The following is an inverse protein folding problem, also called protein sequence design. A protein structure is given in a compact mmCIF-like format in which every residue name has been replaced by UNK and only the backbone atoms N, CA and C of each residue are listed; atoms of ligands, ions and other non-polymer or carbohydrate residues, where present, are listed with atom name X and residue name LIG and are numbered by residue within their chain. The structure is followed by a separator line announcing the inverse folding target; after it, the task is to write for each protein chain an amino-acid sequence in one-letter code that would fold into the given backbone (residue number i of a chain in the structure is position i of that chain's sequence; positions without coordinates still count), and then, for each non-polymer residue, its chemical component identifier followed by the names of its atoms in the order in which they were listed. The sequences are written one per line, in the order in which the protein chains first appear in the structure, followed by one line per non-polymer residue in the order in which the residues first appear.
data_IF_188884527815
#
_entry.id   IF_188884527815
#
_cell.length_a   1.000
_cell.length_b   1.000
_cell.length_c   1.000
_cell.angle_alpha   90.00
_cell.angle_beta   90.00
_cell.angle_gamma   90.00
#
_symmetry.space_group_name_H-M   'P 1'
#
loop_
_entity.id
_entity.type
_entity.pdbx_description
1 polymer ?
#
# COMPACT_ATOMS: atom_id res chain seq x y z
N UNK A 1 -18.54 -5.04 5.03
CA UNK A 1 -20.01 -5.53 4.65
C UNK A 1 -20.81 -6.53 5.44
N UNK A 2 -19.86 -7.97 5.32
CA UNK A 2 -20.61 -9.08 6.10
C UNK A 2 -20.89 -9.39 6.87
N UNK A 3 -20.31 -8.52 7.97
CA UNK A 3 -20.56 -8.58 9.37
C UNK A 3 -21.05 -6.80 9.72
N UNK A 4 -21.88 -6.06 8.90
CA UNK A 4 -22.75 -5.45 8.94
C UNK A 4 -21.93 -3.78 9.89
N UNK A 5 -20.32 -4.24 10.10
CA UNK A 5 -20.13 -2.96 10.76
C UNK A 5 -19.84 -1.34 9.37
N UNK A 6 -20.12 -2.00 8.22
CA UNK A 6 -20.05 -0.70 7.22
C UNK A 6 -21.43 -1.19 6.22
N UNK A 7 -21.73 -0.34 6.08
CA UNK A 7 -23.40 -0.63 5.37
C UNK A 7 -23.32 0.78 4.15
N UNK A 8 -22.62 0.78 3.08
CA UNK A 8 -22.97 2.35 1.99
C UNK A 8 -23.94 1.63 1.29
N UNK A 9 -24.49 2.41 1.46
CA UNK A 9 -25.57 2.41 0.19
C UNK A 9 -25.57 2.65 -1.46
N UNK A 10 -24.05 2.72 -1.52
CA UNK A 10 -23.61 2.85 -2.93
C UNK A 10 -21.87 2.17 -3.26
N UNK A 11 -21.81 1.19 -3.67
CA UNK A 11 -20.25 0.89 -3.70
C UNK A 11 -19.67 1.51 -5.52
N UNK A 12 -18.76 1.51 -5.20
CA UNK A 12 -17.89 1.82 -6.68
C UNK A 12 -17.00 1.43 -6.92
N UNK A 13 -17.01 0.57 -8.07
CA UNK A 13 -15.72 -0.44 -8.55
C UNK A 13 -15.03 0.26 -9.41
N UNK A 14 -13.64 0.23 -8.70
CA UNK A 14 -12.76 1.24 -9.24
C UNK A 14 -11.47 -0.20 -9.86
N UNK A 15 -11.89 -1.40 -10.07
CA UNK A 15 -10.92 -2.44 -10.96
C UNK A 15 -11.01 -2.29 -12.34
N UNK A 16 -12.03 -1.55 -12.68
CA UNK A 16 -12.05 -1.63 -14.68
C UNK A 16 -10.89 -0.13 -14.45
N UNK A 17 -10.36 0.99 -13.82
CA UNK A 17 -9.77 1.63 -14.15
C UNK A 17 -8.54 1.41 -14.80
N UNK A 18 -8.24 1.50 -16.14
CA UNK A 18 -7.14 1.21 -16.65
C UNK A 18 -5.79 1.84 -16.33
N UNK A 19 -4.61 1.54 -16.22
CA UNK A 19 -3.57 2.09 -15.56
C UNK A 19 -3.63 2.30 -14.32
N UNK A 20 -4.42 1.95 -13.61
CA UNK A 20 -4.67 1.85 -12.30
C UNK A 20 -4.00 1.17 -11.23
N UNK A 21 -3.19 -0.41 -11.78
CA UNK A 21 -2.64 -1.26 -11.07
C UNK A 21 -1.61 -1.26 -12.27
N UNK A 22 -0.47 -0.62 -12.40
CA UNK A 22 1.07 -0.91 -12.35
C UNK A 22 1.70 -0.08 -11.38
N UNK A 23 3.18 -0.70 -12.26
CA UNK A 23 4.68 -0.85 -11.28
C UNK A 23 5.77 -0.39 -12.56
N UNK A 24 6.36 0.62 -12.09
CA UNK A 24 7.00 1.64 -12.85
C UNK A 24 8.42 1.97 -11.82
N UNK A 25 9.80 2.46 -12.85
CA UNK A 25 10.53 3.59 -12.05
C UNK A 25 10.35 3.90 -13.69
N UNK A 26 10.79 5.70 -12.92
CA UNK A 26 10.92 6.67 -13.67
C UNK A 26 11.76 8.20 -12.92
N UNK A 27 12.87 7.90 -13.77
CA UNK A 27 13.83 9.35 -12.73
C UNK A 27 14.13 9.07 -11.38
N UNK A 28 14.65 7.78 -11.48
CA UNK A 28 15.00 6.64 -10.33
C UNK A 28 14.48 6.71 -9.21
N UNK A 29 12.97 6.72 -9.73
CA UNK A 29 11.12 7.14 -8.70
C UNK A 29 10.67 5.87 -9.04
N UNK A 30 10.21 5.48 -7.84
CA UNK A 30 8.98 3.43 -8.07
C UNK A 30 7.94 4.40 -8.36
N UNK A 31 7.04 3.83 -8.80
CA UNK A 31 5.51 4.66 -8.73
C UNK A 31 4.72 3.41 -8.92
N UNK A 32 3.88 3.02 -7.66
CA UNK A 32 2.66 1.54 -7.79
C UNK A 32 1.61 2.41 -7.79
N UNK A 33 0.93 1.99 -8.67
CA UNK A 33 -0.27 2.56 -8.92
C UNK A 33 -1.71 1.83 -7.81
N UNK A 34 -2.56 2.34 -7.07
CA UNK A 34 -3.60 1.63 -6.08
C UNK A 34 -3.85 0.49 -6.47
N UNK A 35 -4.13 0.19 -7.85
CA UNK A 35 -5.07 -1.10 -7.78
C UNK A 35 -3.70 -2.13 -8.22
N UNK A 36 -2.71 -2.42 -8.15
CA UNK A 36 -2.23 -3.25 -7.73
C UNK A 36 -2.33 -3.93 -6.78
N UNK A 37 -2.41 -4.91 -7.31
CA UNK A 37 -2.56 -6.16 -6.35
C UNK A 37 -1.45 -6.82 -5.33
N UNK A 38 -1.71 -7.20 -4.28
CA UNK A 38 -0.21 -7.65 -3.20
C UNK A 38 0.83 -8.97 -4.02
N UNK A 39 0.12 -9.52 -4.90
CA UNK A 39 0.75 -10.24 -5.62
C UNK A 39 1.59 -10.02 -6.24
N UNK A 40 1.49 -9.08 -6.72
CA UNK A 40 2.07 -8.67 -8.66
C UNK A 40 3.32 -7.72 -7.58
N UNK A 41 3.06 -7.10 -6.24
CA UNK A 41 3.89 -6.17 -5.67
C UNK A 41 5.17 -7.32 -5.11
N UNK A 42 4.45 -8.48 -4.39
CA UNK A 42 5.51 -9.85 -3.67
C UNK A 42 6.37 -10.17 -4.82
N UNK A 43 5.99 -9.99 -6.37
CA UNK A 43 6.54 -10.97 -7.19
C UNK A 43 6.95 -9.74 -7.94
N UNK A 44 6.89 -8.84 -8.16
CA UNK A 44 7.22 -7.46 -8.72
C UNK A 44 9.24 -7.95 -9.20
N UNK A 45 9.44 -7.78 -10.66
CA UNK A 45 11.31 -8.27 -10.95
C UNK A 45 11.89 -6.89 -10.35
N UNK A 46 11.11 -6.03 -10.88
CA UNK A 46 11.24 -4.26 -10.65
C UNK A 46 11.95 -4.33 -8.95
N UNK A 47 11.22 -4.68 -8.11
CA UNK A 47 10.20 -4.28 -6.93
C UNK A 47 11.55 -5.43 -6.28
N UNK A 48 11.84 -6.67 -6.63
CA UNK A 48 13.13 -7.26 -5.89
C UNK A 48 14.19 -6.94 -6.31
N UNK A 49 14.34 -6.25 -7.57
CA UNK A 49 15.84 -5.58 -7.77
C UNK A 49 16.00 -4.58 -7.73
N UNK A 50 15.38 -3.82 -7.06
CA UNK A 50 15.71 -2.02 -6.92
C UNK A 50 15.14 -2.06 -5.15
N UNK A 51 13.84 -2.42 -4.93
CA UNK A 51 13.62 -2.04 -3.78
C UNK A 51 12.55 -3.35 -3.03
N UNK A 52 13.61 -4.45 -2.21
CA UNK A 52 13.24 -5.78 -1.89
C UNK A 52 12.49 -5.65 -0.80
N UNK A 53 12.62 -4.83 0.01
CA UNK A 53 11.58 -4.32 1.29
C UNK A 53 10.33 -4.58 0.91
N UNK A 54 9.99 -3.89 0.03
CA UNK A 54 8.19 -4.04 -0.34
C UNK A 54 7.76 -5.48 -0.65
N UNK A 55 8.47 -5.78 -1.92
CA UNK A 55 8.24 -7.52 -2.25
C UNK A 55 8.25 -8.33 -0.74
N UNK A 56 9.12 -7.99 -0.25
CA UNK A 56 8.97 -8.66 1.34
C UNK A 56 7.81 -8.40 1.87
N UNK A 57 7.42 -7.19 2.14
CA UNK A 57 6.43 -6.78 3.10
C UNK A 57 5.48 -7.57 2.43
N UNK A 58 4.95 -7.01 1.18
CA UNK A 58 3.83 -7.89 0.17
C UNK A 58 3.47 -9.30 0.86
N UNK A 59 4.33 -9.73 0.27
CA UNK A 59 4.70 -11.48 0.43
C UNK A 59 3.95 -12.50 2.07
N UNK A 60 4.43 -10.70 2.87
CA UNK A 60 3.95 -11.53 3.96
C UNK A 60 2.10 -11.08 4.72
N UNK A 61 1.62 -10.56 3.36
CA UNK A 61 0.20 -10.21 3.48
C UNK A 61 -0.50 -11.27 3.25
N UNK A 62 -1.25 -11.75 4.34
CA UNK A 62 -2.05 -13.06 3.76
C UNK A 62 -2.32 -14.12 3.64
N UNK A 63 -2.79 -15.13 3.14
CA UNK A 63 -3.21 -16.07 2.28
C UNK A 63 -2.71 -15.51 0.44
N UNK A 64 -2.73 -16.49 -0.35
CA UNK A 64 -2.33 -16.75 -1.74
C UNK A 64 -3.63 -15.78 -2.51
N UNK A 65 -5.12 -16.36 -1.77
CA UNK A 65 -6.46 -15.83 -2.32
C UNK A 65 -6.64 -14.53 -2.33
N UNK A 66 -5.81 -13.72 -0.82
CA UNK A 66 -5.81 -12.36 -0.36
C UNK A 66 -5.08 -11.72 -1.10
N UNK A 67 -4.20 -12.24 -1.34
CA UNK A 67 -2.75 -11.36 -2.25
C UNK A 67 -3.45 -11.13 -3.99
N UNK A 68 -4.10 -12.12 -4.12
CA UNK A 68 -4.47 -12.06 -5.61
C UNK A 68 -5.39 -11.17 -6.04
N UNK A 69 -6.30 -10.25 -5.06
CA UNK A 69 -7.67 -9.84 -4.92
C UNK A 69 -7.06 -8.23 -4.09
N UNK A 70 -6.87 -8.51 -2.87
CA UNK A 70 -6.64 -7.58 -2.41
C UNK A 70 -5.26 -6.68 -2.74
N UNK A 71 -5.35 -5.11 -2.53
CA UNK A 71 -4.71 -4.03 -3.70
C UNK A 71 -3.77 -3.44 -2.79
N UNK A 72 -2.77 -2.93 -3.22
CA UNK A 72 -1.59 -1.62 -2.65
C UNK A 72 -2.80 -0.36 -1.82
N UNK A 73 -3.34 0.41 -2.75
CA UNK A 73 -4.08 1.10 -2.69
C UNK A 73 -5.26 0.77 -1.68
N UNK A 74 -5.91 0.19 -1.38
CA UNK A 74 -6.77 -0.65 -0.37
C UNK A 74 -6.28 -0.80 0.91
N UNK A 75 -5.57 -1.13 0.70
CA UNK A 75 -4.50 -1.78 2.34
C UNK A 75 -4.79 -0.11 2.59
N UNK A 76 -4.00 0.71 2.03
CA UNK A 76 -3.08 1.99 2.83
C UNK A 76 -4.14 3.07 3.05
N UNK A 77 -5.53 2.80 2.28
CA UNK A 77 -6.30 3.16 2.54
C UNK A 77 -7.70 2.97 3.64
N UNK A 78 -7.64 1.53 4.04
CA UNK A 78 -7.92 0.92 5.03
C UNK A 78 -7.39 1.84 6.19
N UNK A 79 -6.37 1.86 6.33
CA UNK A 79 -5.31 2.57 7.40
C UNK A 79 -5.78 1.25 8.69
N UNK A 80 -6.03 0.21 8.44
CA UNK A 80 -5.35 -0.63 9.66
C UNK A 80 -4.04 -1.02 10.66
N UNK A 81 -3.75 -0.35 11.37
CA UNK A 81 -2.65 -0.39 11.97
C UNK A 81 -2.26 -1.45 12.76
N UNK A 82 -2.66 -2.89 12.03
CA UNK A 82 -2.28 -4.13 11.91
C UNK A 82 -1.81 -4.49 10.57
N UNK A 83 -1.84 -4.12 9.26
CA UNK A 83 -1.76 -4.09 8.22
C UNK A 83 -0.11 -3.45 7.70
N UNK A 84 0.41 -4.44 6.83
CA UNK A 84 1.85 -4.34 6.61
C UNK A 84 2.72 -2.97 5.67
N UNK A 85 1.37 -2.65 4.73
CA UNK A 85 2.00 -1.62 4.00
C UNK A 85 2.39 -0.33 4.73
N UNK A 86 1.29 0.33 5.71
CA UNK A 86 1.89 1.85 6.32
C UNK A 86 3.18 1.56 6.81
N UNK A 87 3.91 0.75 8.04
CA UNK A 87 4.86 0.51 7.91
C UNK A 87 6.33 0.85 6.99
N UNK A 88 6.06 -0.18 6.19
CA UNK A 88 6.99 0.10 4.74
C UNK A 88 7.06 1.73 4.07
N UNK A 89 5.75 1.93 4.11
CA UNK A 89 5.65 3.14 3.13
C UNK A 89 6.22 4.35 3.84
N UNK A 90 6.22 4.60 5.49
CA UNK A 90 6.52 5.26 6.47
C UNK A 90 8.25 4.76 6.60
N UNK A 91 8.59 4.06 6.34
CA UNK A 91 10.09 3.65 6.49
C UNK A 91 11.06 4.18 4.65
N UNK A 92 9.91 3.83 3.63
CA UNK A 92 10.61 4.12 2.42
C UNK A 92 10.63 5.54 2.21
N UNK A 93 10.06 6.73 3.32
CA UNK A 93 9.49 8.06 2.70
C UNK A 93 8.89 8.53 2.19
N UNK A 94 7.38 7.37 1.66
CA UNK A 94 6.74 7.68 0.67
C UNK A 94 6.20 8.46 0.22
N UNK A 95 5.60 9.18 -0.62
CA UNK A 95 4.29 10.06 -0.90
C UNK A 95 3.42 9.17 -1.42
N UNK A 96 1.97 9.29 -1.02
CA UNK A 96 1.11 8.78 -1.89
C UNK A 96 0.24 9.82 -2.29
N UNK A 97 -0.20 9.09 -3.30
CA UNK A 97 -1.04 10.41 -4.96
C UNK A 97 -2.21 10.11 -4.47
N UNK A 98 -2.80 11.14 -4.29
CA UNK A 98 -4.29 11.27 -4.40
C UNK A 98 -4.96 12.11 -5.59
N UNK A 99 -6.00 11.89 -6.24
CA UNK A 99 -6.64 12.08 -7.30
C UNK A 99 -8.31 12.68 -7.05
N UNK A 100 -8.52 14.22 -6.99
CA UNK A 100 -9.83 14.76 -7.07
C UNK A 100 -9.92 15.80 -8.59
N UNK A 101 -11.57 15.64 -8.30
CA UNK A 101 -11.71 17.04 -9.73
C UNK A 101 -11.06 18.11 -9.44
N UNK A 102 -9.85 18.34 -8.99
CA UNK A 102 -9.34 19.43 -8.82
C UNK A 102 -7.89 18.96 -9.54
N UNK A 103 -7.62 17.72 -9.89
CA UNK A 103 -6.39 17.22 -10.08
C UNK A 103 -5.49 16.42 -8.84
N UNK A 104 -4.44 16.30 -9.14
CA UNK A 104 -3.60 15.20 -8.36
C UNK A 104 -2.85 16.14 -7.12
N UNK A 105 -2.90 15.39 -5.89
CA UNK A 105 -1.91 15.82 -4.54
C UNK A 105 -0.81 14.84 -4.51
N UNK A 106 0.10 14.87 -4.15
CA UNK A 106 1.06 13.97 -3.03
C UNK A 106 0.99 14.53 -1.92
N UNK A 107 1.00 13.62 -0.81
CA UNK A 107 0.71 13.44 0.57
C UNK A 107 2.30 13.04 0.69
N UNK A 108 3.13 13.49 2.35
CA UNK A 108 3.77 12.56 2.65
C UNK A 108 2.93 11.03 3.43
N UNK A 109 3.75 9.75 3.62
CA UNK A 109 3.54 8.89 4.21
C UNK A 109 2.85 8.81 5.49
N UNK A 110 4.24 9.88 6.21
CA UNK A 110 3.69 10.42 7.58
C UNK A 110 2.46 10.93 8.04
N UNK A 111 2.23 12.12 7.33
CA UNK A 111 0.83 12.85 7.04
C UNK A 111 0.01 12.22 6.38
N UNK A 112 -0.42 11.18 5.74
CA UNK A 112 -1.08 10.85 4.72
C UNK A 112 -1.70 9.54 6.29
N UNK A 113 -1.58 9.17 7.18
CA UNK A 113 -1.82 8.24 8.20
C UNK A 113 -2.11 8.57 9.54
N UNK A 114 -3.39 9.54 9.64
CA UNK A 114 -3.69 10.08 10.72
C UNK A 114 -3.90 9.14 12.15
N UNK A 115 -4.65 8.45 12.00
CA UNK A 115 -5.10 7.08 13.06
C UNK A 115 -5.46 6.27 12.78
N UNK A 116 -6.19 5.20 13.63
CA UNK A 116 -6.92 4.32 13.49
C UNK A 116 -8.26 4.21 12.32
N UNK A 117 -8.24 3.73 11.27
CA UNK A 117 -9.21 3.60 10.14
C UNK A 117 -9.27 4.99 9.92
N UNK A 118 -8.37 6.10 9.57
CA UNK A 118 -8.11 7.74 9.08
C UNK A 118 -6.89 8.23 8.85
N UNK A 119 -7.26 8.33 7.37
CA UNK A 119 -6.33 8.76 6.67
C UNK A 119 -6.67 10.58 6.02
N UNK A 120 -5.79 11.30 5.47
CA UNK A 120 -6.13 11.99 4.60
C UNK A 120 -6.38 12.17 3.37
N UNK A 121 -7.25 11.54 3.08
CA UNK A 121 -8.19 11.51 1.94
C UNK A 121 -9.53 12.07 1.73
N UNK A 122 -10.00 13.01 1.04
CA UNK A 122 -11.15 13.96 1.08
C UNK A 122 -12.17 13.09 0.93
N UNK A 123 -13.30 13.53 0.58
CA UNK A 123 -14.81 12.49 0.42
C UNK A 123 -14.91 12.52 -0.98
N UNK A 124 -14.16 13.25 -2.18
CA UNK A 124 -13.92 13.49 -4.20
C UNK A 124 -13.07 12.54 -4.13
N UNK A 125 -11.65 12.07 -3.57
CA UNK A 125 -10.31 11.76 -3.34
C UNK A 125 -10.91 10.23 -4.23
N UNK A 126 -9.37 10.28 -4.76
CA UNK A 126 -9.41 8.46 -4.97
C UNK A 126 -7.84 8.21 -4.55
N UNK A 127 -7.41 7.50 -4.44
CA UNK A 127 -5.48 7.01 -4.48
C UNK A 127 -5.32 6.60 -5.58
N UNK A 128 -4.78 6.96 -6.06
CA UNK A 128 -3.85 6.83 -7.69
C UNK A 128 -2.80 5.50 -7.03
N UNK A 129 -2.15 5.68 -6.03
CA UNK A 129 -0.76 5.34 -6.07
C UNK A 129 0.29 5.08 -5.00
N UNK A 130 1.33 5.15 -5.06
CA UNK A 130 2.49 5.63 -4.26
C UNK A 130 3.64 5.80 -5.10
N UNK A 131 4.53 6.81 -4.52
CA UNK A 131 5.73 6.96 -4.83
C UNK A 131 6.97 7.59 -4.21
N UNK A 132 8.05 6.69 -4.43
CA UNK A 132 9.12 6.80 -3.56
C UNK A 132 10.32 6.35 -4.09
N UNK A 133 12.24 6.79 -3.83
CA UNK A 133 13.10 6.21 -3.84
C UNK A 133 13.23 5.25 -3.71
N UNK A 134 13.62 4.12 -4.41
CA UNK A 134 14.18 2.76 -3.68
C UNK A 134 15.28 2.74 -3.28
N UNK A 135 15.40 1.36 -2.65
CA UNK A 135 16.45 1.32 -1.53
C UNK A 135 16.86 -0.19 -1.50
N UNK A 136 17.83 -0.71 -1.41
CA UNK A 136 18.26 -2.41 -1.76
C UNK A 136 18.37 -2.29 -0.05
N UNK A 137 18.73 -1.77 0.60
CA UNK A 137 18.93 -1.92 2.12
C UNK A 137 18.10 -1.47 3.09
N UNK A 138 16.83 -2.68 2.89
CA UNK A 138 16.20 -2.31 4.01
C UNK A 138 15.17 -3.68 4.07
N UNK A 139 14.46 -3.82 4.99
CA UNK A 139 14.01 -5.30 5.62
C UNK A 139 12.64 -5.03 6.25
N UNK A 140 11.55 -5.73 6.22
CA UNK A 140 10.10 -6.27 6.87
C UNK A 140 10.60 -7.68 7.54
N UNK A 141 9.90 -7.15 9.21
CA UNK A 141 9.56 -8.47 10.13
C UNK A 141 8.38 -8.06 10.67
N UNK A 142 8.07 -9.35 10.75
CA UNK A 142 6.34 -9.46 11.11
C UNK A 142 5.91 -11.04 12.13
N UNK A 143 6.13 -10.53 13.40
CA UNK A 143 5.54 -11.92 14.54
C UNK A 143 4.19 -12.07 14.07
N UNK A 144 3.33 -12.92 13.53
CA UNK A 144 1.91 -12.35 12.93
C UNK A 144 0.82 -13.75 13.72
N UNK A 145 -0.54 -13.07 14.16
CA UNK A 145 -1.14 -13.95 14.47
C UNK A 145 -1.96 -15.25 13.57
N UNK A 146 -1.55 -16.42 14.35
CA UNK A 146 -1.65 -17.78 13.09
C UNK A 146 -3.05 -18.00 12.54
N UNK A 147 -4.11 -17.39 13.22
CA UNK A 147 -5.50 -17.34 12.20
C UNK A 147 -5.49 -16.34 11.27
N UNK A 148 -5.26 -15.25 11.58
CA UNK A 148 -5.47 -13.75 10.81
C UNK A 148 -4.62 -13.38 10.11
N UNK A 149 -3.29 -13.80 9.98
CA UNK A 149 -2.25 -13.42 9.50
C UNK A 149 -2.35 -11.85 9.71
N UNK A 150 -2.62 -11.44 10.59
CA UNK A 150 -2.20 -9.98 10.70
C UNK A 150 -0.98 -9.31 11.57
N UNK A 151 -0.26 -8.77 11.63
CA UNK A 151 0.95 -8.58 12.78
C UNK A 151 0.38 -8.55 14.05
N UNK A 152 0.78 -8.99 15.14
CA UNK A 152 0.92 -8.60 15.98
C UNK A 152 2.40 -7.74 16.74
N UNK A 153 3.50 -7.94 15.83
CA UNK A 153 4.46 -6.82 15.48
C UNK A 153 5.20 -6.59 14.48
N UNK A 154 5.31 -5.49 13.47
CA UNK A 154 5.16 -5.55 12.13
C UNK A 154 6.26 -4.63 12.47
N UNK A 155 8.09 -4.79 12.07
CA UNK A 155 8.83 -3.70 12.11
C UNK A 155 9.45 -3.56 10.26
N UNK A 156 9.46 -2.21 9.99
CA UNK A 156 9.70 -1.70 8.31
C UNK A 156 11.35 -1.02 8.66
N UNK A 157 12.60 -1.29 7.99
CA UNK A 157 13.55 -1.02 8.40
C UNK A 157 14.35 -0.36 6.97
N UNK A 158 14.74 0.77 6.95
CA UNK A 158 15.39 0.96 6.23
C UNK A 158 16.90 2.21 6.04
N UNK A 159 17.87 1.41 5.73
CA UNK A 159 19.27 2.59 5.90
C UNK A 159 19.43 3.21 4.41
N UNK A 160 19.85 4.46 4.49
CA UNK A 160 20.32 5.17 3.52
C UNK A 160 21.81 5.05 3.59
N UNK A 161 22.71 4.36 2.76
CA UNK A 161 23.74 4.53 2.61
C UNK A 161 24.71 5.52 1.66
#
# INVERSE_FOLDING_TARGET
MKLRLSEPAILIDISHIPNLARIRERDGVIEIGAGTVHHDVATSPLLTARCPILSETASEIGAQQVRNLGTLGGSIAHADPSADYPATLLALDAKILLVGPNGERAVSAQDFFQDVFSVDLAPNEIIGGVRFVPTRTGAYAKLHQRASHFAIVGVAAVLQV
#
